data_IF_791994862033
#
_entry.id   IF_791994862033
#
_cell.length_a   1.000
_cell.length_b   1.000
_cell.length_c   1.000
_cell.angle_alpha   90.00
_cell.angle_beta   90.00
_cell.angle_gamma   90.00
#
_symmetry.space_group_name_H-M   'P 1'
#
loop_
_entity.id
_entity.type
_entity.pdbx_description
1 polymer ?
#
# COMPACT_ATOMS: atom_id res chain seq x y z
N UNK A 1 12.83 9.36 -2.07
CA UNK A 1 12.19 10.44 -1.31
C UNK A 1 11.21 9.57 -0.17
N UNK A 2 10.80 9.97 1.23
CA UNK A 2 10.29 9.69 1.74
C UNK A 2 8.70 9.76 1.68
N UNK A 3 7.79 9.48 1.81
CA UNK A 3 6.49 9.91 2.00
C UNK A 3 5.70 9.40 2.72
N UNK A 4 5.52 9.46 4.35
CA UNK A 4 4.65 8.44 5.17
C UNK A 4 3.49 8.09 4.28
N UNK A 5 3.12 7.21 4.67
CA UNK A 5 1.69 6.30 4.15
C UNK A 5 1.34 5.61 4.79
N UNK A 6 -0.09 5.14 4.97
CA UNK A 6 -0.76 3.69 5.35
C UNK A 6 -1.04 3.05 3.88
N UNK A 7 -1.21 1.62 4.10
CA UNK A 7 -1.26 0.85 2.85
C UNK A 7 -1.47 -0.55 3.32
N UNK A 8 -2.83 -1.08 2.41
CA UNK A 8 -3.44 -2.50 2.58
C UNK A 8 -2.89 -3.56 1.41
N UNK A 9 -2.22 -4.35 1.44
CA UNK A 9 -2.02 -5.19 0.35
C UNK A 9 -2.90 -6.82 0.89
N UNK A 10 -2.84 -7.32 -0.08
CA UNK A 10 -3.96 -8.23 0.21
C UNK A 10 -3.33 -9.63 -0.79
N UNK A 11 -3.87 -10.50 -0.36
CA UNK A 11 -3.02 -12.16 -0.93
C UNK A 11 -3.76 -11.86 -2.26
N UNK A 12 -4.74 -11.62 -2.69
CA UNK A 12 -5.20 -12.36 -4.01
C UNK A 12 -6.57 -10.96 -3.71
N UNK A 13 -7.29 -11.02 -5.15
CA UNK A 13 -8.72 -10.72 -5.37
C UNK A 13 -9.80 -11.48 -4.14
N UNK A 14 -10.52 -10.69 -2.81
CA UNK A 14 -11.20 -10.99 -1.92
C UNK A 14 -10.18 -11.92 -1.01
N UNK A 15 -8.59 -12.01 -0.77
CA UNK A 15 -7.89 -12.91 0.21
C UNK A 15 -7.92 -12.04 1.35
N UNK A 16 -6.97 -12.46 1.78
CA UNK A 16 -6.29 -11.40 2.87
C UNK A 16 -5.66 -10.34 2.78
N UNK A 17 -6.39 -9.46 3.98
CA UNK A 17 -5.31 -8.62 4.14
C UNK A 17 -4.49 -7.81 5.30
N UNK A 18 -3.44 -7.07 4.83
CA UNK A 18 -2.66 -7.01 5.63
C UNK A 18 -2.58 -5.30 5.83
N UNK A 19 -2.60 -4.54 7.09
CA UNK A 19 -2.59 -2.81 6.67
C UNK A 19 -0.93 -2.27 7.25
N UNK A 20 -0.33 -1.91 6.64
CA UNK A 20 0.80 -0.92 7.29
C UNK A 20 0.83 -0.11 7.10
N UNK A 21 2.67 0.39 7.58
CA UNK A 21 2.72 1.94 7.65
C UNK A 21 4.12 1.93 7.24
N UNK A 22 4.67 3.05 6.13
CA UNK A 22 5.99 2.99 5.59
C UNK A 22 6.07 4.67 4.91
N UNK A 23 7.38 4.85 5.49
CA UNK A 23 7.87 6.28 4.34
C UNK A 23 8.24 6.15 3.24
N UNK A 24 8.38 4.78 2.81
CA UNK A 24 8.43 4.74 1.38
C UNK A 24 7.54 3.41 0.53
N UNK A 25 6.70 3.73 0.13
CA UNK A 25 5.83 2.88 -0.22
C UNK A 25 5.87 1.88 -1.67
N UNK A 26 6.81 2.63 -2.42
CA UNK A 26 7.01 1.76 -3.89
C UNK A 26 8.45 0.50 -3.21
N UNK A 27 9.23 1.06 -2.15
CA UNK A 27 10.17 -0.44 -2.14
C UNK A 27 9.47 -1.24 -1.12
N UNK A 28 8.81 -0.77 -0.26
CA UNK A 28 7.42 -1.59 0.78
C UNK A 28 6.70 -2.65 0.13
N UNK A 29 6.04 -2.27 -1.00
CA UNK A 29 5.32 -2.83 -2.28
C UNK A 29 6.11 -3.81 -2.80
N UNK A 30 7.27 -3.56 -3.00
CA UNK A 30 8.58 -4.53 -3.58
C UNK A 30 8.68 -5.81 -2.65
N UNK A 31 9.37 -4.99 -1.47
CA UNK A 31 9.39 -6.02 -0.37
C UNK A 31 8.28 -6.68 -0.10
N UNK A 32 6.56 -6.84 0.18
CA UNK A 32 5.58 -7.68 0.02
C UNK A 32 5.65 -8.19 -1.30
N UNK A 33 6.00 -8.20 -2.43
CA UNK A 33 6.07 -8.61 -3.41
C UNK A 33 6.68 -9.63 -3.53
N UNK A 34 8.18 -9.51 -3.02
CA UNK A 34 9.25 -11.02 -2.68
C UNK A 34 9.19 -11.27 -1.54
N UNK A 35 8.50 -11.14 -1.08
CA UNK A 35 8.06 -12.28 0.32
C UNK A 35 9.03 -11.16 1.03
N UNK A 36 9.52 -10.43 1.39
CA UNK A 36 10.51 -10.01 2.42
C UNK A 36 10.04 -9.61 3.87
N UNK A 37 9.14 -9.20 3.80
CA UNK A 37 8.34 -8.35 5.04
C UNK A 37 7.54 -9.47 5.69
N UNK A 38 8.68 -10.08 7.07
CA UNK A 38 8.40 -10.84 8.50
C UNK A 38 7.13 -10.91 8.58
N UNK A 39 6.22 -12.35 9.07
CA UNK A 39 5.21 -12.21 10.23
C UNK A 39 3.62 -12.74 9.07
N UNK A 40 2.88 -11.86 9.39
CA UNK A 40 1.44 -11.94 8.88
C UNK A 40 1.49 -12.32 7.44
N UNK A 41 2.14 -10.93 7.00
CA UNK A 41 2.24 -10.66 5.06
C UNK A 41 2.99 -11.43 4.51
N UNK A 42 3.94 -12.19 5.45
CA UNK A 42 4.47 -13.36 4.71
C UNK A 42 3.54 -14.62 4.82
N UNK A 43 3.38 -14.72 5.91
CA UNK A 43 2.65 -16.26 6.32
C UNK A 43 1.27 -15.94 5.51
N UNK A 44 0.82 -15.38 5.04
CA UNK A 44 -0.19 -15.45 4.05
C UNK A 44 -0.30 -15.05 2.52
N UNK A 45 1.09 -14.58 2.37
CA UNK A 45 1.39 -14.02 1.00
C UNK A 45 0.76 -12.97 0.62
N UNK A 46 0.12 -11.89 1.70
CA UNK A 46 0.10 -10.50 1.09
C UNK A 46 0.70 -9.65 0.15
N UNK A 47 0.75 -10.09 -1.36
CA UNK A 47 2.18 -9.58 -1.97
C UNK A 47 0.99 -7.79 -3.27
N UNK A 48 -0.11 -7.96 -3.01
CA UNK A 48 -1.08 -7.25 -3.71
C UNK A 48 -1.23 -5.84 -3.68
N UNK A 49 -0.79 -4.45 -3.53
CA UNK A 49 -1.43 -3.37 -3.39
C UNK A 49 -2.62 -3.11 -3.50
N UNK A 50 -3.74 -3.16 -2.76
CA UNK A 50 -4.66 -2.40 -2.96
C UNK A 50 -5.51 -1.32 -2.60
N UNK A 51 -4.90 -0.60 -1.80
CA UNK A 51 -4.94 0.11 -1.50
C UNK A 51 -3.93 1.35 -0.70
N UNK A 52 -3.75 2.37 -0.91
CA UNK A 52 -2.85 3.69 0.36
C UNK A 52 -3.41 5.00 0.15
N UNK A 53 -2.99 5.36 1.36
CA UNK A 53 -3.16 7.13 2.11
C UNK A 53 -1.70 7.97 2.21
N UNK A 54 -1.53 8.50 1.52
CA UNK A 54 -0.66 9.41 1.76
C UNK A 54 -0.54 10.71 3.25
N UNK A 55 0.74 10.75 3.55
CA UNK A 55 0.56 11.93 5.22
C UNK A 55 1.66 12.48 5.17
N UNK A 56 0.88 13.68 5.78
CA UNK A 56 2.24 14.38 6.20
C UNK A 56 3.33 14.05 6.99
N UNK A 57 3.40 13.40 8.10
CA UNK A 57 4.05 12.62 9.13
C UNK A 57 3.98 11.35 9.10
N UNK A 58 5.06 10.84 9.88
CA UNK A 58 4.77 9.21 10.25
C UNK A 58 3.90 9.27 11.26
N UNK A 59 3.81 10.57 12.58
CA UNK A 59 2.78 10.38 13.32
C UNK A 59 1.53 9.99 12.98
N UNK A 60 0.86 11.08 11.82
CA UNK A 60 -0.48 10.42 11.70
C UNK A 60 -0.46 9.83 10.71
N UNK A 61 0.41 8.82 9.82
CA UNK A 61 0.02 7.61 9.05
C UNK A 61 0.27 6.71 10.27
N UNK A 62 1.07 6.77 11.46
CA UNK A 62 0.87 5.66 12.11
C UNK A 62 0.09 5.60 13.13
N UNK A 63 -1.06 6.89 13.22
CA UNK A 63 -2.51 6.99 14.21
C UNK A 63 -3.48 6.43 13.25
N UNK A 64 -3.43 6.66 12.01
CA UNK A 64 -3.99 6.13 10.99
C UNK A 64 -4.32 4.38 10.61
N UNK A 65 -3.01 4.13 10.58
CA UNK A 65 -2.50 2.60 10.47
C UNK A 65 -3.55 1.87 11.58
N UNK A 66 -3.03 2.53 12.75
CA UNK A 66 -3.95 1.93 14.15
C UNK A 66 -5.51 1.77 13.77
N UNK A 67 -5.84 2.88 13.49
CA UNK A 67 -7.41 3.06 13.32
C UNK A 67 -8.10 2.08 12.35
N UNK A 68 -7.06 2.20 11.09
CA UNK A 68 -7.21 0.97 10.16
C UNK A 68 -7.42 -0.70 10.73
N UNK A 69 -6.67 -1.02 11.33
CA UNK A 69 -5.92 -1.98 11.73
C UNK A 69 -7.33 -2.17 12.77
N UNK A 70 -8.06 -1.61 13.43
CA UNK A 70 -9.11 -1.64 14.19
C UNK A 70 -10.31 -2.35 13.26
N UNK A 71 -10.37 -1.95 12.16
CA UNK A 71 -11.41 -2.12 11.55
C UNK A 71 -11.89 -3.42 11.13
N UNK A 72 -12.98 -3.56 11.32
CA UNK A 72 -13.63 -5.12 10.31
C UNK A 72 -13.10 -5.04 8.91
N UNK A 73 -13.61 -6.37 8.19
CA UNK A 73 -13.09 -6.52 7.09
C UNK A 73 -13.58 -5.92 6.06
N UNK A 74 -15.15 -5.82 6.38
CA UNK A 74 -15.58 -5.07 5.19
C UNK A 74 -15.56 -3.68 5.67
N UNK A 75 -15.17 -3.03 6.53
CA UNK A 75 -14.56 -1.46 6.92
C UNK A 75 -13.40 -1.36 6.09
N UNK A 76 -12.69 -2.22 6.15
CA UNK A 76 -11.26 -1.93 5.15
C UNK A 76 -11.54 -2.15 3.84
N UNK A 77 -12.28 -3.27 3.58
CA UNK A 77 -12.35 -3.23 2.13
C UNK A 77 -13.50 -2.17 1.72
N UNK A 78 -14.16 -1.07 2.48
CA UNK A 78 -14.99 0.12 1.76
C UNK A 78 -13.72 1.16 1.83
N UNK A 79 -13.05 0.92 1.75
CA UNK A 79 -11.57 2.23 1.91
C UNK A 79 -11.47 1.91 0.58
N UNK A 80 -11.13 1.23 -0.17
CA UNK A 80 -10.75 0.91 -1.80
C UNK A 80 -11.54 0.45 -2.28
N UNK A 81 -12.95 0.25 -2.44
CA UNK A 81 -14.00 -0.47 -2.75
C UNK A 81 -14.95 0.37 -4.51
N UNK A 82 -14.59 1.82 -4.17
CA UNK A 82 -14.73 2.71 -5.24
C UNK A 82 -13.97 3.00 -6.37
N UNK A 83 -12.70 3.23 -5.59
CA UNK A 83 -11.33 3.10 -6.47
C UNK A 83 -10.90 2.34 -6.89
N UNK A 84 -11.01 0.99 -6.75
CA UNK A 84 -10.02 -0.52 -6.56
C UNK A 84 -11.08 -1.37 -6.69
N UNK A 85 -12.35 -1.53 -7.23
CA UNK A 85 -13.25 -2.65 -6.53
C UNK A 85 -12.95 -4.06 -7.42
N UNK A 86 -11.92 -3.85 -8.59
CA UNK A 86 -11.33 -5.16 -9.17
C UNK A 86 -9.70 -5.78 -7.90
N UNK A 87 -9.98 -5.18 -6.75
CA UNK A 87 -8.56 -5.22 -5.72
C UNK A 87 -7.18 -5.51 -6.85
N UNK A 88 -7.20 -4.69 -7.95
CA UNK A 88 -6.10 -4.29 -8.72
C UNK A 88 -5.21 -4.04 -8.40
N UNK A 89 -3.59 -4.53 -8.62
CA UNK A 89 -1.78 -4.43 -7.98
C UNK A 89 -1.76 -2.54 -8.39
N UNK A 90 -1.52 -1.67 -7.44
CA UNK A 90 -1.46 -0.13 -7.63
C UNK A 90 -0.19 -0.32 -7.18
N UNK A 91 0.93 -1.07 -7.49
CA UNK A 91 2.41 -0.94 -7.21
C UNK A 91 2.85 -0.63 -8.47
N UNK A 92 1.83 -1.26 -9.81
CA UNK A 92 2.61 -1.07 -11.18
C UNK A 92 2.19 0.42 -11.18
N UNK A 93 1.18 0.96 -11.20
CA UNK A 93 0.70 2.45 -11.22
C UNK A 93 1.97 3.29 -10.56
N UNK A 94 2.70 2.81 -9.38
CA UNK A 94 3.34 3.69 -8.83
C UNK A 94 4.65 4.12 -9.60
N UNK A 95 5.09 2.53 -10.02
CA UNK A 95 6.48 2.64 -11.06
C UNK A 95 6.17 3.65 -12.02
N UNK A 96 4.59 3.65 -13.00
CA UNK A 96 4.63 4.23 -13.88
C UNK A 96 4.69 5.62 -13.37
N UNK A 97 4.28 6.13 -12.91
CA UNK A 97 4.51 7.64 -12.02
C UNK A 97 5.57 7.63 -11.98
N UNK A 98 6.66 7.18 -10.84
CA UNK A 98 8.17 7.91 -10.97
C UNK A 98 8.58 7.49 -12.48
N UNK A 99 8.44 6.76 -13.25
CA UNK A 99 8.71 6.93 -14.95
C UNK A 99 8.69 8.43 -15.42
N UNK A 100 7.20 8.70 -15.31
CA UNK A 100 7.19 10.23 -15.78
C UNK A 100 7.31 11.45 -14.58
N UNK A 101 7.83 11.35 -13.77
CA UNK A 101 8.70 12.12 -12.90
C UNK A 101 9.72 12.28 -13.26
N UNK A 102 10.67 11.42 -13.95
CA UNK A 102 11.87 11.12 -14.73
C UNK A 102 12.01 11.79 -15.64
N UNK A 103 11.27 11.88 -16.56
CA UNK A 103 11.27 12.60 -17.63
C UNK A 103 10.94 13.60 -17.68
N UNK A 104 10.06 14.50 -17.10
CA UNK A 104 9.56 15.68 -16.70
C UNK A 104 11.21 16.06 -15.89
N UNK A 105 11.68 15.74 -14.78
CA UNK A 105 12.93 16.58 -14.48
C UNK A 105 14.14 16.68 -15.33
N UNK A 106 13.88 15.41 -16.25
CA UNK A 106 15.03 15.49 -17.01
C UNK A 106 14.91 16.27 -18.52
N UNK A 107 13.42 16.80 -18.68
CA UNK A 107 13.23 18.16 -20.08
C UNK A 107 13.49 19.33 -19.02
N UNK A 108 13.39 19.69 -17.68
CA UNK A 108 13.23 21.01 -16.84
C UNK A 108 14.57 21.50 -17.24
#
# INVERSE_FOLDING_TARGET
MKQPCVYIVASRSRGTLYTGVTANLPRRAFEHREGLVNGFSKKYGCKVLVWYELHESMIEAITREKQIKAYSRAKKIALFAKTNPSWKDLSTDLYSVRKVRRYRTASA
#
